data_IF_287378321206
#
_entry.id   IF_287378321206
#
_cell.length_a   1.000
_cell.length_b   1.000
_cell.length_c   1.000
_cell.angle_alpha   90.00
_cell.angle_beta   90.00
_cell.angle_gamma   90.00
#
_symmetry.space_group_name_H-M   'P 1'
#
loop_
_entity.id
_entity.type
_entity.pdbx_description
1 polymer ?
#
# COMPACT_ATOMS: atom_id res chain seq x y z
N UNK A 1 -21.54 11.88 -9.10
CA UNK A 1 -19.98 12.00 -10.15
C UNK A 1 -18.83 11.82 -9.42
N UNK A 2 -18.81 11.37 -8.37
CA UNK A 2 -17.10 11.01 -7.75
C UNK A 2 -16.98 9.83 -7.51
N UNK A 3 -18.07 8.73 -7.32
CA UNK A 3 -17.94 7.41 -7.03
C UNK A 3 -17.51 5.97 -7.76
N UNK A 4 -17.93 7.15 -9.56
CA UNK A 4 -17.34 5.82 -10.43
C UNK A 4 -15.86 6.00 -10.42
N UNK A 5 -15.84 7.00 -10.51
CA UNK A 5 -13.72 7.21 -10.62
C UNK A 5 -13.57 7.02 -9.78
N UNK A 6 -13.49 6.71 -8.03
CA UNK A 6 -12.87 5.84 -7.11
C UNK A 6 -12.95 4.46 -7.37
N UNK A 7 -13.85 3.94 -7.51
CA UNK A 7 -13.95 2.61 -7.94
C UNK A 7 -13.19 2.11 -9.23
N UNK A 8 -13.20 2.32 -10.32
CA UNK A 8 -12.09 2.01 -10.91
C UNK A 8 -10.65 2.56 -10.88
N UNK A 9 -10.28 3.42 -10.06
CA UNK A 9 -8.81 4.07 -9.32
C UNK A 9 -8.29 2.39 -8.53
N UNK A 10 -10.07 2.12 -7.72
CA UNK A 10 -9.58 0.91 -6.57
C UNK A 10 -9.19 -0.16 -7.54
N UNK A 11 -9.75 -0.85 -8.66
CA UNK A 11 -9.90 -1.90 -9.46
C UNK A 11 -8.75 -1.97 -9.89
N UNK A 12 -8.45 -0.58 -10.66
CA UNK A 12 -6.87 -0.51 -11.18
C UNK A 12 -5.87 -1.03 -10.31
N UNK A 13 -6.00 -0.32 -9.09
CA UNK A 13 -5.07 -0.27 -7.73
C UNK A 13 -4.96 -1.67 -7.02
N UNK A 14 -6.11 -2.72 -7.17
CA UNK A 14 -5.94 -4.46 -6.62
C UNK A 14 -5.07 -4.62 -8.24
N UNK A 15 -5.54 -4.86 -9.09
CA UNK A 15 -4.51 -5.20 -10.41
C UNK A 15 -2.95 -4.84 -10.75
N UNK A 16 -2.99 -3.74 -10.71
CA UNK A 16 -1.81 -3.30 -10.02
C UNK A 16 -0.64 -3.75 -9.34
N UNK A 17 -1.36 -3.21 -8.01
CA UNK A 17 -1.03 -4.07 -6.95
C UNK A 17 -0.38 -6.03 -6.97
N UNK A 18 -1.36 -6.00 -7.30
CA UNK A 18 -1.65 -8.16 -7.58
C UNK A 18 -0.11 -8.01 -8.62
N UNK A 19 -0.30 -7.70 -9.75
CA UNK A 19 0.83 -7.75 -11.00
C UNK A 19 2.45 -7.29 -10.24
N UNK A 20 2.45 -5.90 -9.77
CA UNK A 20 3.60 -5.67 -8.94
C UNK A 20 4.25 -6.09 -7.91
N UNK A 21 3.53 -6.68 -6.77
CA UNK A 21 3.67 -7.60 -5.88
C UNK A 21 3.89 -9.17 -5.90
N UNK A 22 3.27 -9.19 -7.33
CA UNK A 22 3.58 -10.86 -7.57
C UNK A 22 5.05 -10.58 -8.26
N UNK A 23 5.57 -9.71 -8.75
CA UNK A 23 6.61 -9.19 -9.58
C UNK A 23 7.68 -9.55 -8.50
N UNK A 24 7.20 -8.66 -7.45
CA UNK A 24 8.67 -8.62 -6.05
C UNK A 24 8.70 -10.12 -5.75
N UNK A 25 8.01 -10.58 -5.10
CA UNK A 25 7.86 -12.01 -4.51
C UNK A 25 8.47 -13.17 -5.69
N UNK A 26 8.02 -13.24 -6.63
CA UNK A 26 9.08 -14.55 -8.06
C UNK A 26 10.34 -13.84 -8.11
N UNK A 27 10.53 -12.43 -8.36
CA UNK A 27 11.66 -11.94 -8.23
C UNK A 27 13.08 -12.56 -7.06
N UNK A 28 12.25 -12.27 -6.22
CA UNK A 28 13.13 -12.63 -4.58
C UNK A 28 13.50 -13.91 -4.62
N UNK A 29 12.84 -14.67 -5.17
CA UNK A 29 12.44 -16.47 -5.50
C UNK A 29 13.78 -16.39 -6.21
N UNK A 30 13.52 -16.06 -7.36
CA UNK A 30 14.89 -16.55 -8.67
C UNK A 30 16.13 -16.48 -8.05
N UNK A 31 16.30 -15.46 -7.36
CA UNK A 31 17.59 -15.64 -6.41
C UNK A 31 18.05 -17.08 -5.58
N UNK A 32 17.27 -17.77 -5.72
CA UNK A 32 17.41 -19.53 -4.93
C UNK A 32 16.87 -20.52 -5.93
N UNK A 33 15.91 -20.14 -6.71
CA UNK A 33 14.89 -20.84 -7.65
C UNK A 33 15.39 -20.84 -9.02
N UNK A 34 15.31 -21.67 -10.25
CA UNK A 34 15.24 -21.50 -11.53
C UNK A 34 13.77 -20.31 -11.80
N UNK A 35 13.69 -19.47 -13.00
CA UNK A 35 12.82 -18.90 -12.62
C UNK A 35 11.01 -19.57 -12.88
N UNK A 36 11.30 -20.55 -13.79
CA UNK A 36 9.70 -21.43 -14.02
C UNK A 36 9.52 -21.97 -12.76
N UNK A 37 10.30 -22.88 -11.67
CA UNK A 37 10.21 -23.13 -10.17
C UNK A 37 9.59 -22.10 -9.62
N UNK A 38 10.57 -20.83 -9.20
CA UNK A 38 10.27 -19.55 -8.63
C UNK A 38 8.42 -19.35 -8.85
N UNK A 39 8.16 -19.11 -10.50
CA UNK A 39 6.98 -18.81 -11.00
C UNK A 39 5.80 -19.91 -10.50
N UNK A 40 5.98 -21.33 -10.34
CA UNK A 40 5.10 -22.78 -10.21
C UNK A 40 5.06 -22.20 -8.62
N UNK A 41 5.89 -21.97 -7.97
CA UNK A 41 6.22 -21.83 -6.47
C UNK A 41 4.99 -20.44 -6.00
N UNK A 42 5.19 -19.80 -6.52
CA UNK A 42 4.53 -18.10 -6.42
C UNK A 42 3.24 -18.48 -6.80
N UNK A 43 2.74 -19.42 -7.46
CA UNK A 43 1.54 -19.50 -8.12
C UNK A 43 1.02 -20.95 -7.20
N UNK A 44 1.57 -21.28 -6.09
CA UNK A 44 1.12 -22.31 -4.62
C UNK A 44 1.23 -23.83 -5.45
N UNK A 45 2.67 -23.86 -7.10
CA UNK A 45 2.21 -25.75 -7.14
C UNK A 45 3.74 -26.07 -6.40
N UNK A 46 3.76 -25.93 -5.26
CA UNK A 46 4.84 -26.20 -4.39
C UNK A 46 5.11 -27.93 -4.50
N UNK A 47 3.94 -28.60 -4.45
CA UNK A 47 3.84 -30.10 -4.69
C UNK A 47 4.12 -30.91 -5.96
N UNK A 48 4.39 -29.97 -6.88
CA UNK A 48 4.88 -30.66 -8.33
C UNK A 48 6.15 -30.43 -8.38
N UNK A 49 6.72 -29.43 -7.37
CA UNK A 49 8.15 -29.08 -6.88
C UNK A 49 9.04 -29.74 -6.48
N UNK A 50 8.36 -30.64 -5.24
CA UNK A 50 8.68 -31.68 -4.36
C UNK A 50 9.69 -32.79 -4.80
N UNK A 51 9.11 -32.95 -5.77
CA UNK A 51 10.54 -34.23 -6.49
C UNK A 51 11.51 -33.71 -6.87
N UNK A 52 11.79 -32.65 -7.08
CA UNK A 52 13.18 -31.99 -7.82
C UNK A 52 13.80 -30.74 -6.73
N UNK A 53 13.16 -30.17 -5.62
CA UNK A 53 13.68 -29.71 -4.48
C UNK A 53 13.53 -29.68 -2.92
N UNK A 54 14.52 -30.01 -2.08
CA UNK A 54 14.35 -30.29 -1.08
C UNK A 54 13.53 -28.87 -0.24
N UNK A 55 12.33 -29.80 0.45
CA UNK A 55 11.16 -28.62 1.10
C UNK A 55 11.41 -27.77 2.09
N UNK A 56 12.49 -27.57 2.70
CA UNK A 56 13.04 -26.41 3.49
C UNK A 56 13.14 -25.51 2.19
N UNK A 57 14.15 -25.72 0.93
CA UNK A 57 14.43 -24.49 -0.19
C UNK A 57 13.37 -24.09 -0.85
N UNK A 58 12.13 -24.61 -0.74
CA UNK A 58 11.15 -24.11 -1.53
C UNK A 58 10.62 -23.22 -0.25
N UNK A 59 10.71 -23.72 0.43
CA UNK A 59 10.18 -22.67 1.98
C UNK A 59 10.44 -21.67 2.29
N UNK A 60 11.90 -21.62 2.11
CA UNK A 60 12.84 -20.35 2.67
C UNK A 60 12.99 -19.70 1.20
N UNK A 61 12.67 -19.85 0.05
CA UNK A 61 12.89 -19.22 -1.41
C UNK A 61 11.26 -18.47 -1.44
N UNK A 62 10.45 -19.02 -0.59
CA UNK A 62 9.02 -18.26 -0.76
C UNK A 62 9.46 -17.26 0.23
N UNK A 63 9.67 -17.66 2.00
CA UNK A 63 9.73 -16.82 2.42
C UNK A 63 10.72 -15.56 2.48
N UNK A 64 11.76 -15.95 1.51
CA UNK A 64 12.22 -14.57 1.18
C UNK A 64 11.48 -13.43 -0.27
N UNK A 65 10.80 -14.22 -0.47
CA UNK A 65 10.03 -13.96 -1.89
C UNK A 65 9.14 -13.04 -1.37
N UNK A 66 8.62 -13.31 0.05
CA UNK A 66 7.13 -12.99 0.71
C UNK A 66 7.37 -11.81 1.81
N UNK A 67 9.12 -11.79 2.14
CA UNK A 67 8.98 -10.82 3.29
C UNK A 67 9.54 -9.40 2.06
N UNK A 68 10.13 -10.25 0.95
CA UNK A 68 10.39 -8.69 -0.12
C UNK A 68 9.33 -7.92 -0.30
N UNK A 69 8.34 -8.60 -0.89
CA UNK A 69 6.54 -7.93 -1.13
C UNK A 69 6.00 -7.59 -0.12
N UNK A 70 5.94 -8.01 1.26
CA UNK A 70 5.29 -7.25 2.35
C UNK A 70 6.49 -5.69 2.44
N UNK A 71 7.44 -5.74 2.91
CA UNK A 71 8.27 -4.84 2.50
C UNK A 71 8.00 -3.80 1.61
N UNK A 72 7.67 -4.11 0.56
CA UNK A 72 7.17 -3.22 -0.73
C UNK A 72 5.87 -2.65 -0.30
N UNK A 73 5.20 -3.57 0.16
CA UNK A 73 3.83 -2.92 0.33
C UNK A 73 3.73 -2.12 1.62
N UNK A 74 4.44 -2.73 2.73
CA UNK A 74 4.69 -1.88 3.70
C UNK A 74 5.04 0.12 3.48
N UNK A 75 6.31 -0.16 2.83
CA UNK A 75 6.46 1.30 1.84
C UNK A 75 5.61 2.27 1.10
N UNK A 76 5.08 1.46 0.48
CA UNK A 76 3.55 1.68 -0.24
C UNK A 76 2.80 2.27 0.23
N UNK A 77 2.20 1.66 1.61
CA UNK A 77 1.21 2.39 2.31
C UNK A 77 1.64 3.41 2.92
N UNK A 78 3.12 3.21 3.27
CA UNK A 78 3.56 4.75 4.24
C UNK A 78 3.38 5.92 3.44
N UNK A 79 4.13 5.55 1.80
CA UNK A 79 3.97 6.76 0.88
C UNK A 79 2.47 7.49 0.46
N UNK A 80 1.43 6.84 0.27
CA UNK A 80 0.29 6.35 0.28
C UNK A 80 -0.30 7.68 1.56
N UNK A 81 -0.25 6.98 2.78
CA UNK A 81 -0.56 7.35 4.06
C UNK A 81 -0.17 8.78 3.76
N UNK A 82 1.21 9.48 3.70
CA UNK A 82 1.62 10.13 3.71
C UNK A 82 1.13 11.17 3.04
N UNK A 83 0.82 11.02 1.78
CA UNK A 83 0.28 11.64 0.28
C UNK A 83 -0.94 12.05 1.29
N UNK A 84 -1.87 11.31 1.62
CA UNK A 84 -3.14 11.47 2.33
C UNK A 84 -3.33 12.49 2.92
N UNK A 85 -2.37 12.28 3.99
CA UNK A 85 -2.07 13.28 5.25
C UNK A 85 -1.44 14.50 4.79
N UNK A 86 -1.10 14.87 3.92
CA UNK A 86 -0.46 15.94 3.03
C UNK A 86 -1.72 16.35 2.57
N UNK A 87 -2.48 16.25 1.89
CA UNK A 87 -3.34 16.33 1.32
C UNK A 87 -4.50 17.17 1.91
N UNK A 88 -5.01 16.35 3.01
CA UNK A 88 -6.03 16.44 4.54
C UNK A 88 -5.77 17.71 5.12
N UNK A 89 -3.87 17.87 5.08
CA UNK A 89 -3.44 18.91 5.76
C UNK A 89 -4.03 20.45 5.26
N UNK A 90 -3.85 20.16 4.26
CA UNK A 90 -3.25 21.27 2.83
C UNK A 90 -5.11 22.32 3.01
N UNK A 91 -6.34 21.21 3.31
CA UNK A 91 -7.87 21.50 3.70
C UNK A 91 -8.01 22.41 4.38
N UNK A 92 -7.10 22.85 5.64
CA UNK A 92 -7.30 23.49 7.06
C UNK A 92 -7.61 24.84 7.05
N UNK A 93 -8.06 25.48 6.23
CA UNK A 93 -7.86 26.69 6.54
C UNK A 93 -7.97 27.36 7.69
N UNK A 94 -7.43 28.05 8.34
CA UNK A 94 -7.66 28.83 10.10
C UNK A 94 -8.76 29.76 10.39
N UNK A 95 -10.12 28.87 10.37
CA UNK A 95 -11.04 29.27 10.80
C UNK A 95 -11.03 29.21 12.71
N UNK A 96 -10.19 29.92 13.30
CA UNK A 96 -10.92 29.98 14.27
C UNK A 96 -10.14 31.11 15.24
N UNK A 97 -9.31 32.28 14.49
CA UNK A 97 -8.73 33.25 14.99
C UNK A 97 -10.11 34.89 14.89
N UNK A 98 -10.96 34.07 13.67
CA UNK A 98 -11.73 35.71 13.56
C UNK A 98 -12.91 35.67 14.19
N UNK A 99 -13.88 34.66 14.56
CA UNK A 99 -14.70 34.82 15.38
C UNK A 99 -14.94 34.89 16.98
N UNK A 100 -14.16 34.83 17.44
CA UNK A 100 -14.08 35.76 18.98
C UNK A 100 -13.85 36.97 19.14
N UNK A 101 -12.84 38.03 18.44
CA UNK A 101 -12.94 39.11 18.70
C UNK A 101 -14.15 40.25 18.00
N UNK A 102 -15.24 39.57 17.66
CA UNK A 102 -15.73 40.44 16.81
C UNK A 102 -17.33 40.13 18.00
N UNK A 103 -17.59 39.52 18.67
CA UNK A 103 -18.58 39.26 19.77
C UNK A 103 -18.31 40.09 20.94
N UNK A 104 -16.95 40.70 21.17
CA UNK A 104 -17.12 41.44 22.57
C UNK A 104 -16.95 43.04 22.38
N UNK A 105 -16.72 43.26 20.80
CA UNK A 105 -16.57 44.62 20.55
C UNK A 105 -18.22 45.02 20.36
N UNK A 106 -19.48 44.41 20.61
CA UNK A 106 -20.80 44.75 19.94
C UNK A 106 -21.26 45.62 21.22
N UNK A 107 -21.09 45.68 22.25
CA UNK A 107 -21.64 46.47 23.82
C UNK A 107 -20.58 47.20 24.20
N UNK A 108 -21.05 48.56 23.51
CA UNK A 108 -20.99 49.46 24.70
C UNK A 108 -21.99 50.16 24.71
N UNK A 109 -23.09 50.12 25.93
CA UNK A 109 -24.29 50.73 25.80
C UNK A 109 -24.53 51.42 27.16
N UNK A 110 -24.11 53.01 26.75
CA UNK A 110 -24.61 53.94 27.74
C UNK A 110 -25.90 54.05 28.32
N UNK A 111 -25.94 54.22 29.46
CA UNK A 111 -26.86 54.92 30.26
C UNK A 111 -26.99 54.75 31.78
#
# INVERSE_FOLDING_TARGET
MAGGAVNTVRQLGYALGVAVFGTVLTSRMTGALPSGAAHALAGGGADALRGGFPEHTLRTAFASGLNGALLAAGLTGLVAGALVLLLVRTDRPAAAQASGAQREQAVPAHR
#
